data_IF_622505681964
#
_entry.id   IF_622505681964
#
_cell.length_a   1.000
_cell.length_b   1.000
_cell.length_c   1.000
_cell.angle_alpha   90.00
_cell.angle_beta   90.00
_cell.angle_gamma   90.00
#
_symmetry.space_group_name_H-M   'P 1'
#
loop_
_entity.id
_entity.type
_entity.pdbx_description
1 polymer ?
#
# COMPACT_ATOMS: atom_id res chain seq x y z
N UNK A 1 4.27 2.58 20.34
CA UNK A 1 4.26 1.05 19.40
C UNK A 1 3.34 -0.12 20.37
N UNK A 2 2.69 -0.04 19.43
CA UNK A 2 1.27 -0.97 20.10
C UNK A 2 1.02 -2.31 19.71
N UNK A 3 1.24 -3.41 19.56
CA UNK A 3 0.55 -4.78 18.63
C UNK A 3 -0.39 -5.27 19.35
N UNK A 4 -1.69 -5.21 18.15
CA UNK A 4 -2.62 -6.21 18.27
C UNK A 4 -2.58 -7.65 18.60
N UNK A 5 -2.72 -8.54 19.90
CA UNK A 5 -2.97 -9.67 19.78
C UNK A 5 -4.14 -10.64 19.40
N UNK A 6 -5.10 -10.12 19.72
CA UNK A 6 -6.42 -10.33 19.55
C UNK A 6 -7.48 -9.48 20.06
N UNK A 7 -8.66 -9.99 19.65
CA UNK A 7 -9.82 -9.53 20.10
C UNK A 7 -11.13 -10.36 20.72
N UNK A 8 -10.86 -10.19 21.91
CA UNK A 8 -11.93 -11.08 22.95
C UNK A 8 -13.31 -10.81 22.94
N UNK A 9 -13.66 -11.94 23.01
CA UNK A 9 -15.71 -12.22 22.23
C UNK A 9 -16.62 -12.36 23.78
N UNK A 10 -17.83 -11.90 23.88
CA UNK A 10 -18.29 -12.48 25.08
C UNK A 10 -19.90 -12.47 24.22
N UNK A 11 -20.42 -13.92 23.68
CA UNK A 11 -21.62 -13.75 22.83
C UNK A 11 -21.86 -13.91 22.07
N UNK A 12 -20.23 -13.78 20.97
CA UNK A 12 -20.20 -13.40 19.86
C UNK A 12 -20.23 -11.65 19.38
N UNK A 13 -20.10 -11.02 20.93
CA UNK A 13 -20.29 -9.84 20.24
C UNK A 13 -18.93 -9.38 21.07
N UNK A 14 -17.70 -8.19 20.23
CA UNK A 14 -16.26 -8.31 20.39
C UNK A 14 -16.91 -7.25 21.63
N UNK A 15 -15.69 -7.51 22.99
CA UNK A 15 -15.90 -6.39 23.81
C UNK A 15 -14.41 -5.84 24.23
N UNK A 16 -13.71 -6.68 23.85
CA UNK A 16 -12.61 -6.57 24.49
C UNK A 16 -11.18 -6.66 23.53
N UNK A 17 -10.09 -5.45 23.39
CA UNK A 17 -8.78 -5.82 22.55
C UNK A 17 -7.26 -6.25 23.31
N UNK A 18 -6.84 -7.15 23.36
CA UNK A 18 -5.26 -7.57 24.23
C UNK A 18 -4.87 -6.74 22.41
N UNK A 19 -3.44 -6.59 23.50
CA UNK A 19 -2.49 -5.76 22.53
C UNK A 19 -0.99 -6.02 23.33
N UNK A 20 0.07 -6.38 22.59
CA UNK A 20 1.48 -6.34 23.34
C UNK A 20 1.71 -4.27 23.34
N UNK A 21 1.88 -3.46 24.22
CA UNK A 21 2.88 -2.53 24.44
C UNK A 21 4.42 -2.47 25.04
N UNK A 22 5.00 -2.81 23.91
CA UNK A 22 6.69 -3.18 24.47
C UNK A 22 6.83 -4.62 24.65
N UNK A 23 6.59 -4.90 25.64
CA UNK A 23 6.80 -6.60 26.25
C UNK A 23 5.75 -6.61 27.76
N UNK A 24 4.39 -5.19 27.64
CA UNK A 24 3.62 -5.77 28.18
C UNK A 24 2.52 -6.26 27.76
N UNK A 25 1.67 -7.34 28.08
CA UNK A 25 -0.20 -8.08 27.44
C UNK A 25 -0.69 -6.88 28.04
N UNK A 26 -1.13 -6.12 27.79
CA UNK A 26 -2.55 -4.99 28.03
C UNK A 26 -3.97 -5.05 27.12
N UNK A 27 -5.11 -5.03 27.81
CA UNK A 27 -6.22 -4.75 27.84
C UNK A 27 -7.17 -3.62 27.38
N UNK A 28 -7.88 -3.21 26.40
CA UNK A 28 -8.78 -2.14 26.57
C UNK A 28 -10.45 -3.01 26.02
N UNK A 29 -11.04 -2.66 26.94
CA UNK A 29 -12.78 -2.76 26.88
C UNK A 29 -13.34 -1.67 25.76
N UNK A 30 -14.08 -1.63 24.95
CA UNK A 30 -14.44 -1.33 23.75
C UNK A 30 -16.58 -1.33 24.19
N UNK A 31 -16.76 0.14 24.89
CA UNK A 31 -17.73 0.50 24.91
C UNK A 31 -19.29 0.48 24.27
N UNK A 32 -18.88 0.66 22.81
CA UNK A 32 -19.90 0.33 21.32
C UNK A 32 -19.34 -0.42 20.33
N UNK A 33 -18.14 -0.09 19.95
CA UNK A 33 -17.34 -0.62 19.09
C UNK A 33 -16.04 -1.30 18.67
N UNK A 34 -15.95 -1.97 17.90
CA UNK A 34 -14.14 -2.38 17.62
C UNK A 34 -13.89 -2.17 16.31
N UNK A 35 -12.90 -1.19 15.74
CA UNK A 35 -12.87 -1.16 14.86
C UNK A 35 -11.58 -1.26 14.07
N UNK A 36 -11.26 -2.68 12.92
CA UNK A 36 -10.48 -3.13 12.53
C UNK A 36 -9.95 -2.45 11.19
N UNK A 37 -9.20 -1.63 11.29
CA UNK A 37 -8.35 -0.55 9.46
C UNK A 37 -6.41 -1.24 9.54
N UNK A 38 -6.49 -2.44 9.81
CA UNK A 38 -5.23 -2.89 10.00
C UNK A 38 -4.21 -3.32 8.72
N UNK A 39 -5.12 -2.89 7.45
CA UNK A 39 -5.11 -3.05 5.97
C UNK A 39 -5.38 -4.45 5.08
N UNK A 40 -5.02 -4.79 4.21
CA UNK A 40 -5.40 -5.87 3.81
C UNK A 40 -5.10 -7.46 4.14
N UNK A 41 -3.27 -6.99 4.80
CA UNK A 41 -2.61 -8.45 5.36
C UNK A 41 -3.48 -8.47 7.24
N UNK A 42 -3.59 -7.35 7.96
CA UNK A 42 -3.54 -7.36 9.41
C UNK A 42 -4.68 -7.27 9.72
N UNK A 43 -6.17 -6.61 8.77
CA UNK A 43 -7.46 -6.69 9.18
C UNK A 43 -7.63 -8.58 9.62
N UNK A 44 -7.48 -9.31 8.04
CA UNK A 44 -7.63 -10.84 8.08
C UNK A 44 -6.63 -11.45 9.97
N UNK A 45 -5.62 -10.81 9.65
CA UNK A 45 -4.94 -11.76 10.52
C UNK A 45 -5.26 -11.44 11.90
N UNK A 46 -5.90 -10.42 12.38
CA UNK A 46 -7.03 -9.80 13.66
C UNK A 46 -7.76 -10.83 13.39
N UNK A 47 -8.57 -11.02 12.40
CA UNK A 47 -9.86 -11.96 12.55
C UNK A 47 -9.39 -13.08 12.92
N UNK A 48 -8.69 -13.76 12.30
CA UNK A 48 -8.28 -15.56 12.32
C UNK A 48 -7.98 -15.58 13.65
N UNK A 49 -6.63 -15.27 14.64
CA UNK A 49 -6.06 -15.06 15.56
C UNK A 49 -7.16 -14.76 16.98
N UNK A 50 -8.20 -14.16 16.38
CA UNK A 50 -9.21 -14.01 17.47
C UNK A 50 -10.33 -15.22 16.78
N UNK A 51 -10.15 -15.89 16.20
CA UNK A 51 -11.37 -17.25 16.21
C UNK A 51 -12.35 -17.00 15.14
N UNK A 52 -12.53 -15.97 13.89
CA UNK A 52 -13.06 -15.65 13.01
C UNK A 52 -12.24 -15.83 12.14
N UNK A 53 -12.91 -17.00 10.79
CA UNK A 53 -12.71 -17.01 9.70
C UNK A 53 -12.54 -18.77 9.50
N UNK A 54 -11.65 -19.71 8.71
CA UNK A 54 -12.18 -20.82 8.30
C UNK A 54 -11.91 -21.93 9.63
N UNK A 55 -13.59 -22.45 9.91
CA UNK A 55 -13.01 -23.80 11.31
C UNK A 55 -11.72 -24.77 11.07
N UNK A 56 -11.58 -24.93 9.70
CA UNK A 56 -10.30 -25.99 9.62
C UNK A 56 -9.13 -25.67 9.73
N UNK A 57 -8.52 -24.35 9.21
CA UNK A 57 -7.91 -23.67 9.53
C UNK A 57 -7.57 -23.31 10.97
N UNK A 58 -8.45 -22.93 11.84
CA UNK A 58 -8.43 -22.57 12.90
C UNK A 58 -8.16 -23.60 14.17
N UNK A 59 -8.70 -24.56 13.69
CA UNK A 59 -8.22 -25.77 14.76
C UNK A 59 -6.97 -26.35 14.20
N UNK A 60 -6.32 -26.40 13.35
CA UNK A 60 -4.62 -26.66 12.59
C UNK A 60 -4.00 -25.66 13.45
N UNK A 61 -4.56 -24.52 13.95
CA UNK A 61 -3.52 -23.36 14.46
C UNK A 61 -4.06 -23.30 16.13
N UNK A 62 -4.79 -24.32 16.55
CA UNK A 62 -5.27 -24.56 17.75
C UNK A 62 -6.10 -23.16 18.73
N UNK A 63 -6.56 -22.96 17.33
CA UNK A 63 -7.50 -21.47 17.81
C UNK A 63 -8.79 -21.65 17.92
N UNK A 64 -9.63 -21.39 19.35
CA UNK A 64 -10.64 -21.92 19.35
C UNK A 64 -11.72 -21.00 18.53
N UNK A 65 -12.35 -21.26 17.86
CA UNK A 65 -13.55 -20.89 16.95
C UNK A 65 -14.82 -19.69 17.50
N UNK A 66 -14.97 -18.55 17.18
CA UNK A 66 -16.13 -18.11 17.75
C UNK A 66 -16.95 -17.55 16.67
N UNK A 67 -16.51 -17.78 15.35
CA UNK A 67 -17.32 -17.15 14.08
C UNK A 67 -16.72 -18.09 12.74
N UNK A 68 -17.63 -19.07 11.88
CA UNK A 68 -17.16 -19.47 10.97
C UNK A 68 -17.56 -18.66 9.88
N UNK A 69 -16.22 -18.56 9.11
CA UNK A 69 -16.67 -16.92 7.86
C UNK A 69 -15.22 -17.21 6.94
N UNK A 70 -15.19 -18.63 6.06
CA UNK A 70 -14.64 -18.88 5.50
C UNK A 70 -13.84 -17.92 4.08
N UNK A 71 -14.18 -16.70 4.32
CA UNK A 71 -13.74 -15.66 3.29
C UNK A 71 -12.43 -14.96 3.78
N UNK A 72 -12.92 -15.11 5.21
CA UNK A 72 -11.58 -14.52 5.96
C UNK A 72 -10.43 -14.60 5.77
N UNK A 73 -9.40 -13.79 4.90
CA UNK A 73 -7.87 -14.48 5.03
C UNK A 73 -7.85 -14.75 3.25
N UNK A 74 -8.91 -15.39 2.69
CA UNK A 74 -8.93 -15.51 1.26
C UNK A 74 -8.89 -14.49 0.15
N UNK A 75 -8.65 -14.89 -1.23
CA UNK A 75 -8.91 -13.83 -2.13
C UNK A 75 -7.97 -12.68 -2.01
N UNK A 76 -6.55 -12.61 -1.54
CA UNK A 76 -5.78 -11.37 -1.53
C UNK A 76 -5.29 -11.26 -3.16
N UNK A 77 -5.83 -9.82 -3.50
CA UNK A 77 -5.13 -9.51 -4.67
C UNK A 77 -4.45 -8.03 -4.56
N UNK A 78 -3.10 -8.15 -5.61
CA UNK A 78 -2.83 -7.28 -5.41
C UNK A 78 -2.33 -6.76 -6.71
N UNK A 79 -2.06 -5.40 -7.32
CA UNK A 79 -1.78 -4.62 -8.55
C UNK A 79 -0.82 -6.22 -9.06
N UNK A 80 -0.97 -6.31 -10.44
CA UNK A 80 0.45 -6.90 -11.70
C UNK A 80 0.36 -5.62 -12.12
N UNK A 81 2.20 -5.04 -12.04
CA UNK A 81 2.49 -4.04 -12.78
C UNK A 81 3.62 -4.25 -13.29
N UNK A 82 3.53 -3.71 -14.70
CA UNK A 82 4.71 -3.67 -15.52
C UNK A 82 5.34 -2.13 -15.30
N UNK A 83 6.81 -1.75 -15.75
CA UNK A 83 7.44 -0.91 -15.45
C UNK A 83 8.54 -0.33 -16.34
N UNK A 84 8.08 -0.27 -17.90
CA UNK A 84 8.59 -0.07 -19.02
C UNK A 84 9.24 1.24 -18.89
N UNK A 85 10.44 1.41 -19.01
CA UNK A 85 11.05 2.37 -19.03
C UNK A 85 11.49 3.43 -20.69
N UNK A 86 11.25 4.11 -20.41
CA UNK A 86 11.65 4.70 -22.37
C UNK A 86 12.69 5.93 -21.97
N UNK A 87 13.77 5.92 -22.30
CA UNK A 87 14.64 6.69 -22.83
C UNK A 87 14.37 7.55 -23.85
N UNK A 88 14.45 9.22 -23.24
CA UNK A 88 13.56 10.10 -24.23
C UNK A 88 15.45 11.12 -24.79
N UNK A 89 15.02 11.11 -25.88
CA UNK A 89 16.17 11.93 -26.49
C UNK A 89 15.54 13.91 -26.65
N UNK A 90 15.89 14.80 -26.79
CA UNK A 90 15.51 15.84 -26.73
C UNK A 90 14.61 16.55 -25.86
N UNK A 91 14.20 16.29 -24.63
CA UNK A 91 13.88 16.34 -23.81
C UNK A 91 14.48 15.97 -22.47
N UNK A 92 14.17 16.79 -21.25
CA UNK A 92 14.31 17.19 -19.95
C UNK A 92 13.18 16.17 -19.09
N UNK A 93 13.58 15.14 -18.38
CA UNK A 93 13.51 14.53 -16.87
C UNK A 93 13.86 14.52 -15.90
N UNK A 94 13.34 14.33 -14.60
CA UNK A 94 13.74 14.80 -13.53
C UNK A 94 15.52 14.18 -12.99
N UNK A 95 15.69 12.72 -13.76
CA UNK A 95 16.78 11.90 -13.67
C UNK A 95 18.02 12.87 -12.89
N UNK A 96 18.20 13.52 -13.76
CA UNK A 96 19.88 14.39 -13.61
C UNK A 96 19.65 15.37 -12.80
N UNK A 97 18.52 16.48 -12.77
CA UNK A 97 18.05 16.72 -11.56
C UNK A 97 18.03 16.32 -10.20
N UNK A 98 17.40 15.70 -10.26
CA UNK A 98 17.59 14.73 -9.14
C UNK A 98 18.86 13.83 -8.09
N UNK A 99 19.56 13.73 -9.19
CA UNK A 99 20.47 13.00 -9.05
C UNK A 99 21.67 14.24 -9.16
N UNK A 100 21.64 15.07 -9.08
CA UNK A 100 22.56 16.16 -8.56
C UNK A 100 22.54 16.68 -7.36
N UNK A 101 23.79 17.46 -6.30
CA UNK A 101 23.33 17.96 -5.43
C UNK A 101 22.70 19.05 -5.25
N UNK A 102 23.29 20.06 -6.26
CA UNK A 102 22.91 21.51 -6.85
C UNK A 102 21.04 21.19 -6.83
N UNK A 103 20.95 20.39 -8.43
CA UNK A 103 19.56 20.21 -8.58
C UNK A 103 18.92 20.20 -6.98
N UNK A 104 19.18 19.00 -6.46
CA UNK A 104 18.47 18.91 -5.09
C UNK A 104 18.09 20.69 -4.49
N UNK A 105 19.32 21.10 -4.18
CA UNK A 105 18.88 22.28 -3.78
C UNK A 105 18.16 23.13 -3.87
N UNK A 106 18.25 23.08 -5.51
CA UNK A 106 17.45 24.08 -6.18
C UNK A 106 15.86 23.57 -6.00
N UNK A 107 15.93 22.32 -5.94
CA UNK A 107 13.94 21.89 -5.59
C UNK A 107 13.54 22.19 -4.45
N UNK A 108 14.56 21.91 -3.66
CA UNK A 108 14.50 22.42 -2.25
C UNK A 108 14.00 23.70 -1.75
N UNK A 109 14.35 25.06 -2.32
CA UNK A 109 14.44 26.26 -2.40
C UNK A 109 13.21 26.42 -3.18
N UNK A 110 13.21 26.08 -4.15
CA UNK A 110 11.74 26.09 -5.20
C UNK A 110 10.56 25.69 -3.85
N UNK A 111 10.72 25.00 -3.33
CA UNK A 111 9.34 24.11 -2.56
C UNK A 111 9.40 25.31 -1.47
N UNK A 112 10.60 25.75 -0.68
CA UNK A 112 10.49 26.44 0.45
C UNK A 112 9.54 27.92 0.40
N UNK A 113 10.20 28.31 -0.46
CA UNK A 113 10.25 30.13 -1.35
C UNK A 113 8.44 30.37 -2.05
N UNK A 114 8.28 28.98 -3.24
CA UNK A 114 7.52 29.13 -3.80
C UNK A 114 6.64 28.39 -3.36
N UNK A 115 6.67 27.08 -2.50
CA UNK A 115 5.47 26.10 -2.70
C UNK A 115 5.08 25.67 -3.88
N UNK A 116 6.16 25.50 -5.05
CA UNK A 116 5.93 24.53 -6.38
C UNK A 116 7.13 23.62 -6.86
N UNK A 117 7.13 22.89 -7.75
CA UNK A 117 8.41 22.12 -8.21
C UNK A 117 7.88 21.36 -7.92
N UNK A 118 9.10 20.27 -8.69
CA UNK A 118 8.92 18.68 -8.14
C UNK A 118 8.45 18.20 -6.59
N UNK A 119 8.60 19.02 -5.67
CA UNK A 119 8.25 18.55 -4.24
C UNK A 119 6.84 18.73 -3.93
N UNK A 120 6.11 19.42 -4.81
CA UNK A 120 5.11 19.48 -4.60
C UNK A 120 3.81 18.14 -5.52
N UNK A 121 4.35 17.94 -6.89
CA UNK A 121 3.88 16.54 -7.35
C UNK A 121 4.02 15.33 -6.81
N UNK A 122 2.85 14.64 -7.07
CA UNK A 122 2.71 13.33 -6.64
C UNK A 122 3.64 12.14 -7.85
N UNK A 123 3.62 11.13 -7.16
CA UNK A 123 4.30 10.37 -7.75
C UNK A 123 4.99 9.89 -9.52
N UNK A 124 3.08 10.52 -9.57
CA UNK A 124 2.74 10.27 -11.00
C UNK A 124 1.94 11.51 -11.53
N UNK A 125 2.54 12.43 -12.76
CA UNK A 125 1.85 13.49 -12.86
C UNK A 125 0.59 12.93 -14.17
N UNK A 126 0.58 11.94 -14.13
CA UNK A 126 -0.28 11.77 -15.37
C UNK A 126 -0.75 10.31 -15.69
N UNK A 127 -2.11 10.45 -15.82
CA UNK A 127 -3.22 8.98 -15.36
C UNK A 127 -3.91 8.77 -16.49
N UNK A 128 -3.89 7.20 -17.13
CA UNK A 128 -5.15 6.81 -17.73
C UNK A 128 -5.49 5.90 -17.50
N UNK A 129 -6.53 6.06 -17.80
CA UNK A 129 -7.37 4.30 -18.10
C UNK A 129 -7.48 3.75 -19.33
N UNK A 130 -7.49 2.48 -19.72
CA UNK A 130 -7.81 1.96 -21.41
C UNK A 130 -8.36 0.41 -20.96
N UNK A 131 -8.87 -0.06 -21.81
CA UNK A 131 -9.49 -1.13 -22.12
C UNK A 131 -8.47 -2.13 -22.26
N UNK A 132 -8.05 -3.02 -22.04
CA UNK A 132 -7.02 -4.06 -22.65
C UNK A 132 -7.63 -4.75 -23.98
N UNK A 133 -9.11 -4.67 -23.91
CA UNK A 133 -9.77 -5.75 -24.98
C UNK A 133 -11.35 -4.63 -25.38
N UNK A 134 -11.49 -4.18 -26.36
CA UNK A 134 -12.31 -2.84 -26.73
C UNK A 134 -13.88 -3.69 -26.09
N UNK A 135 -14.10 -5.31 -26.16
CA UNK A 135 -15.41 -5.50 -25.45
C UNK A 135 -15.75 -5.47 -23.97
N UNK A 136 -14.69 -4.95 -23.59
CA UNK A 136 -14.89 -4.83 -22.02
C UNK A 136 -16.07 -3.62 -21.72
N UNK A 137 -16.82 -3.61 -21.01
CA UNK A 137 -17.65 -2.62 -20.57
C UNK A 137 -17.08 -1.60 -19.76
N UNK A 138 -15.82 -1.55 -18.91
CA UNK A 138 -15.17 -0.79 -18.06
C UNK A 138 -13.41 -1.06 -18.95
N UNK A 139 -12.44 0.22 -18.66
CA UNK A 139 -11.72 -0.26 -18.52
C UNK A 139 -10.94 -0.83 -17.26
N UNK A 140 -9.77 -1.92 -17.49
CA UNK A 140 -9.41 -3.16 -16.66
C UNK A 140 -7.85 -2.54 -16.69
N UNK A 141 -7.65 -1.28 -17.24
CA UNK A 141 -5.64 -1.03 -17.06
C UNK A 141 -5.49 0.23 -16.88
N UNK A 142 -4.65 0.84 -15.59
CA UNK A 142 -4.54 2.23 -15.25
C UNK A 142 -3.10 1.78 -15.23
N UNK A 143 -2.88 3.42 -15.69
CA UNK A 143 -1.04 3.91 -16.23
C UNK A 143 -1.10 5.29 -15.45
N UNK A 144 0.18 5.28 -15.11
CA UNK A 144 1.02 6.12 -14.08
C UNK A 144 2.09 5.98 -14.90
N UNK A 145 1.86 7.59 -15.40
CA UNK A 145 3.19 8.15 -16.26
C UNK A 145 4.10 8.99 -14.99
N UNK A 146 5.73 8.68 -14.47
CA UNK A 146 6.12 8.72 -13.96
C UNK A 146 7.55 10.02 -14.82
N UNK A 147 7.98 11.29 -14.43
CA UNK A 147 8.65 12.02 -15.26
C UNK A 147 10.37 12.07 -14.83
N UNK A 148 10.50 10.16 -14.13
CA UNK A 148 11.41 9.76 -14.14
C UNK A 148 11.91 8.25 -14.49
N UNK A 149 12.86 7.89 -13.88
CA UNK A 149 12.94 6.40 -13.72
C UNK A 149 14.16 5.52 -12.87
N UNK A 150 13.83 4.29 -12.82
CA UNK A 150 14.85 3.77 -11.46
C UNK A 150 14.82 2.31 -11.68
N UNK A 151 15.79 1.81 -11.49
CA UNK A 151 15.80 -0.04 -11.69
C UNK A 151 14.69 -0.59 -10.92
N UNK A 152 14.44 -0.40 -9.55
CA UNK A 152 13.74 -0.62 -8.80
C UNK A 152 12.81 0.34 -8.13
N UNK A 153 11.15 0.44 -7.62
CA UNK A 153 10.44 1.26 -6.53
C UNK A 153 11.22 1.05 -5.67
N UNK A 154 11.00 2.53 -5.52
CA UNK A 154 11.62 3.03 -3.85
C UNK A 154 13.20 2.75 -4.00
N UNK A 155 14.21 2.77 -5.34
CA UNK A 155 15.44 3.03 -5.36
C UNK A 155 15.98 4.22 -4.87
N UNK A 156 17.47 3.97 -4.46
CA UNK A 156 17.86 5.70 -3.87
C UNK A 156 18.56 6.38 -5.09
N UNK A 157 18.53 5.77 -5.93
CA UNK A 157 19.33 6.31 -7.39
C UNK A 157 18.45 6.37 -8.48
N UNK A 158 18.18 8.00 -9.22
CA UNK A 158 17.57 7.49 -10.54
C UNK A 158 18.77 6.85 -11.72
N UNK A 159 18.10 6.83 -12.73
CA UNK A 159 19.26 6.32 -14.21
C UNK A 159 19.91 7.38 -14.52
N UNK A 160 21.03 8.06 -14.80
CA UNK A 160 22.19 9.23 -15.50
C UNK A 160 21.79 9.47 -17.01
N UNK A 161 20.17 8.77 -17.38
CA UNK A 161 20.08 9.57 -19.00
C UNK A 161 18.50 10.17 -18.39
N UNK A 162 18.29 10.70 -19.51
CA UNK A 162 16.49 11.51 -19.35
C UNK A 162 15.88 10.21 -19.94
N UNK A 163 14.71 9.74 -19.08
CA UNK A 163 13.63 8.78 -19.24
C UNK A 163 12.60 9.48 -18.48
N UNK A 164 11.34 8.58 -18.87
CA UNK A 164 10.12 8.21 -18.24
C UNK A 164 9.57 6.42 -18.24
N UNK A 165 8.73 7.00 -17.15
CA UNK A 165 8.46 5.03 -16.59
C UNK A 165 6.82 5.12 -16.78
N UNK A 166 6.41 4.64 -17.98
CA UNK A 166 4.53 4.66 -17.70
C UNK A 166 4.21 3.17 -17.02
N UNK A 167 3.98 3.13 -15.87
CA UNK A 167 3.30 1.76 -15.17
C UNK A 167 2.02 1.58 -15.30
N UNK A 168 1.81 0.46 -16.08
CA UNK A 168 0.46 -0.01 -16.32
C UNK A 168 0.58 -0.87 -14.89
N UNK A 169 -0.51 -1.26 -14.25
CA UNK A 169 -1.62 -1.69 -13.52
C UNK A 169 -3.11 -2.22 -13.85
N UNK A 170 -3.64 -3.44 -13.51
CA UNK A 170 -4.84 -4.02 -13.49
C UNK A 170 -5.59 -4.01 -12.52
#
# INVERSE_FOLDING_TARGET
HSHVKKINFENKTAKEVEYWEGNELKKVQANKEIIISSGAIGSPQILQVSGIGNPEKLKNLGIDMVQDLNGVGENLHDHLMLRPIYKINGLKSLNKKINSLFGNLMIGLEYIFKRSGPMTMGASQLCMFAKSDPSLELPDLQWHVQPMSMDTLGATKNHDFHAFTPTVSN
#
